data_IF_662612150931
#
_entry.id   IF_662612150931
#
_cell.length_a   1.000
_cell.length_b   1.000
_cell.length_c   1.000
_cell.angle_alpha   90.00
_cell.angle_beta   90.00
_cell.angle_gamma   90.00
#
_symmetry.space_group_name_H-M   'P 1'
#
loop_
_entity.id
_entity.type
_entity.pdbx_description
1 polymer ?
#
# COMPACT_ATOMS: atom_id res chain seq x y z
N UNK A 1 -12.28 -11.77 3.37
CA UNK A 1 -11.76 -11.68 4.88
C UNK A 1 -11.01 -10.12 5.19
N UNK A 2 -11.25 -10.36 6.49
CA UNK A 2 -10.36 -8.76 6.62
C UNK A 2 -9.30 -8.85 7.69
N UNK A 3 -8.03 -8.36 7.56
CA UNK A 3 -7.10 -8.38 7.80
C UNK A 3 -6.36 -7.05 8.30
N UNK A 4 -5.44 -7.14 9.68
CA UNK A 4 -4.72 -6.16 10.02
C UNK A 4 -3.67 -6.24 9.53
N UNK A 5 -2.92 -5.40 9.27
CA UNK A 5 -1.19 -5.45 9.34
C UNK A 5 -0.54 -4.04 9.77
N UNK A 6 0.53 -3.93 9.98
CA UNK A 6 1.92 -2.58 10.60
C UNK A 6 2.46 -2.32 8.85
N UNK A 7 2.39 -1.40 8.33
CA UNK A 7 3.11 -0.55 7.59
C UNK A 7 4.63 -0.68 7.86
N UNK A 8 5.95 -1.18 7.22
CA UNK A 8 6.79 -0.99 7.06
C UNK A 8 8.13 0.11 6.62
N UNK A 9 7.40 -0.34 5.13
CA UNK A 9 8.05 0.60 4.18
C UNK A 9 7.26 0.41 3.17
N UNK A 10 7.78 1.77 1.95
CA UNK A 10 7.27 1.44 0.59
C UNK A 10 8.77 0.95 -0.08
N UNK A 11 8.91 0.79 -1.38
CA UNK A 11 9.81 0.04 -2.23
C UNK A 11 9.55 -0.12 -3.51
N UNK A 12 10.68 0.18 -4.38
CA UNK A 12 10.52 -0.27 -5.96
C UNK A 12 11.09 -1.63 -6.00
N UNK A 13 9.99 -2.98 -7.14
CA UNK A 13 10.61 -3.64 -7.64
C UNK A 13 10.41 -3.63 -9.17
N UNK A 14 11.74 -4.10 -9.64
CA UNK A 14 12.02 -3.73 -11.01
C UNK A 14 11.47 -5.85 -11.58
N UNK A 15 10.33 -5.47 -12.39
CA UNK A 15 9.86 -6.95 -13.12
C UNK A 15 10.74 -6.76 -14.73
N UNK A 16 10.74 -7.86 -15.57
CA UNK A 16 10.66 -7.87 -16.77
C UNK A 16 9.46 -8.20 -17.65
N UNK A 17 9.19 -7.50 -18.40
CA UNK A 17 7.92 -8.16 -19.34
C UNK A 17 8.54 -9.21 -20.48
N UNK A 18 7.95 -10.42 -19.97
CA UNK A 18 8.00 -12.09 -20.64
C UNK A 18 8.24 -11.80 -21.88
N UNK A 19 7.49 -10.62 -22.73
CA UNK A 19 7.47 -10.56 -24.13
C UNK A 19 8.87 -9.18 -24.73
N UNK A 20 9.32 -8.79 -23.99
CA UNK A 20 9.98 -7.90 -24.32
C UNK A 20 11.48 -7.47 -23.56
N UNK A 21 12.38 -6.90 -23.24
CA UNK A 21 13.51 -6.66 -22.77
C UNK A 21 13.56 -5.41 -22.14
N UNK A 22 12.07 -4.86 -21.95
CA UNK A 22 11.68 -3.55 -21.28
C UNK A 22 11.34 -3.93 -19.75
N UNK A 23 12.39 -3.41 -18.80
CA UNK A 23 12.00 -3.68 -17.57
C UNK A 23 10.94 -2.54 -17.18
N UNK A 24 10.37 -2.73 -15.97
CA UNK A 24 8.84 -2.09 -15.71
C UNK A 24 9.43 -1.98 -13.56
N UNK A 25 9.31 -0.47 -13.59
CA UNK A 25 9.55 -0.64 -12.11
C UNK A 25 7.78 -0.37 -11.13
N UNK A 26 7.91 -1.51 -10.30
CA UNK A 26 6.50 -1.26 -9.62
C UNK A 26 6.75 -0.49 -8.27
N UNK A 27 6.00 0.14 -7.92
CA UNK A 27 5.99 0.26 -6.53
C UNK A 27 5.30 -0.90 -5.65
N UNK A 28 5.87 -0.89 -4.54
CA UNK A 28 5.50 -1.99 -3.53
C UNK A 28 5.49 -1.43 -2.02
N UNK A 29 4.74 -1.87 -1.22
CA UNK A 29 4.81 -1.66 0.19
C UNK A 29 5.43 -3.18 1.13
N UNK A 30 6.21 -3.09 2.27
CA UNK A 30 6.10 -4.14 2.87
C UNK A 30 5.55 -3.73 4.31
N UNK A 31 4.80 -4.77 4.49
CA UNK A 31 3.55 -4.69 5.48
C UNK A 31 4.07 -5.96 6.56
N UNK A 32 3.99 -5.95 8.07
CA UNK A 32 4.13 -7.34 8.95
C UNK A 32 2.97 -7.44 9.72
N UNK A 33 3.03 -8.69 10.47
CA UNK A 33 2.00 -8.73 11.19
C UNK A 33 0.70 -8.87 10.58
N UNK A 34 0.68 -9.50 9.34
CA UNK A 34 -0.75 -9.70 8.40
C UNK A 34 -1.19 -10.44 9.46
N UNK A 35 -2.99 -10.30 10.02
CA UNK A 35 -3.68 -11.10 10.97
C UNK A 35 -4.64 -11.22 10.37
N UNK A 36 -5.48 -12.10 10.64
CA UNK A 36 -6.75 -12.17 10.41
C UNK A 36 -7.61 -11.38 11.47
N UNK A 37 -8.50 -10.28 11.10
CA UNK A 37 -9.49 -9.37 12.24
C UNK A 37 -10.41 -10.60 13.18
N UNK A 38 -11.02 -11.37 12.39
CA UNK A 38 -11.75 -12.12 13.17
C UNK A 38 -11.00 -12.85 14.41
N UNK A 39 -9.93 -13.92 14.07
CA UNK A 39 -9.47 -14.48 14.97
C UNK A 39 -8.31 -14.11 15.66
N UNK A 40 -7.95 -12.85 15.10
CA UNK A 40 -6.01 -12.50 15.57
C UNK A 40 -5.28 -13.40 15.09
N UNK A 41 -5.46 -14.42 14.18
CA UNK A 41 -4.23 -15.19 13.98
C UNK A 41 -3.37 -15.24 12.50
N UNK A 42 -1.93 -15.15 13.43
CA UNK A 42 -0.83 -14.39 12.63
C UNK A 42 -1.05 -15.52 11.03
N UNK A 43 -1.45 -14.68 10.05
CA UNK A 43 -1.09 -15.34 8.66
C UNK A 43 0.20 -14.98 8.15
N UNK A 44 0.84 -14.12 8.30
CA UNK A 44 2.29 -13.49 7.57
C UNK A 44 2.79 -12.78 8.35
N UNK A 45 3.75 -12.96 8.83
CA UNK A 45 5.40 -12.58 9.54
C UNK A 45 5.55 -11.00 8.94
N UNK A 46 5.57 -11.27 7.68
CA UNK A 46 6.03 -10.25 6.53
C UNK A 46 5.31 -10.18 5.16
N UNK A 47 4.78 -9.11 4.64
CA UNK A 47 4.11 -9.38 3.36
C UNK A 47 4.54 -8.07 2.18
N UNK A 48 4.99 -8.72 1.15
CA UNK A 48 4.98 -7.57 0.27
C UNK A 48 3.47 -7.46 -1.25
N UNK A 49 3.11 -6.29 -1.02
CA UNK A 49 2.49 -6.19 -1.99
C UNK A 49 2.34 -4.97 -3.09
N UNK A 50 1.78 -5.12 -4.29
CA UNK A 50 1.34 -3.73 -4.63
C UNK A 50 1.43 -2.63 -4.20
N UNK A 51 1.87 -1.14 -4.00
CA UNK A 51 1.84 -0.02 -3.67
C UNK A 51 0.64 0.59 -4.38
N UNK A 52 -0.85 0.52 -4.80
CA UNK A 52 -1.74 0.53 -5.53
C UNK A 52 -2.52 1.58 -4.96
N UNK A 53 -3.12 3.12 -5.25
CA UNK A 53 -4.45 3.77 -5.33
C UNK A 53 -4.91 3.66 -4.52
N UNK A 54 -5.25 2.71 -3.48
CA UNK A 54 -6.06 2.20 -2.35
C UNK A 54 -5.05 2.81 -1.39
N UNK A 55 -3.96 2.33 -1.09
CA UNK A 55 -3.09 2.48 -0.01
C UNK A 55 -2.60 4.32 -0.24
N UNK A 56 -2.30 4.74 -1.52
CA UNK A 56 -1.79 6.03 -1.52
C UNK A 56 -2.86 7.15 -1.23
N UNK A 57 -4.22 6.77 -1.47
CA UNK A 57 -5.46 7.45 -0.83
C UNK A 57 -5.18 7.99 0.81
N UNK A 58 -4.78 6.84 1.46
CA UNK A 58 -4.25 6.97 2.99
C UNK A 58 -3.73 7.90 3.45
N UNK A 59 -3.03 8.88 2.00
CA UNK A 59 -1.78 9.60 2.30
C UNK A 59 -0.20 8.91 2.55
N UNK A 60 0.89 9.98 2.78
CA UNK A 60 1.85 9.36 3.28
C UNK A 60 1.64 8.26 4.93
N UNK A 61 2.48 7.04 4.44
CA UNK A 61 2.22 6.26 5.50
C UNK A 61 3.69 5.89 6.14
N UNK A 62 3.98 5.99 7.81
CA UNK A 62 5.15 5.69 8.07
C UNK A 62 5.85 4.45 8.93
N UNK A 63 6.67 3.80 8.93
CA UNK A 63 6.87 2.91 9.47
C UNK A 63 6.11 2.79 10.92
N UNK A 64 5.39 1.75 10.83
CA UNK A 64 4.36 1.49 12.27
C UNK A 64 2.71 1.95 12.25
N UNK A 65 2.68 2.45 11.26
CA UNK A 65 0.72 2.71 10.52
C UNK A 65 0.08 1.50 10.59
N UNK A 66 -1.11 1.52 11.58
CA UNK A 66 -1.74 0.56 11.40
C UNK A 66 -2.92 0.46 10.63
N UNK A 67 -3.17 -0.81 9.43
CA UNK A 67 -3.72 -1.18 7.97
C UNK A 67 -5.04 -1.89 8.40
N UNK A 68 -6.14 -1.60 8.45
CA UNK A 68 -6.93 -3.22 8.07
C UNK A 68 -7.44 -2.91 6.40
N UNK A 69 -7.65 -4.01 5.82
CA UNK A 69 -8.50 -4.10 4.58
C UNK A 69 -8.56 -5.82 4.36
N UNK A 70 -9.79 -5.93 3.24
CA UNK A 70 -10.16 -6.98 2.70
C UNK A 70 -9.15 -7.40 1.77
N UNK A 71 -9.03 -8.31 1.88
CA UNK A 71 -8.39 -9.90 0.58
C UNK A 71 -8.91 -10.50 0.43
N UNK A 72 -9.19 -10.95 -0.55
CA UNK A 72 -9.96 -12.66 -1.02
C UNK A 72 -9.20 -13.55 -1.37
N UNK A 73 -9.58 -14.60 -0.90
CA UNK A 73 -9.06 -16.38 -1.32
C UNK A 73 -8.51 -16.53 -2.73
N UNK A 74 -7.38 -16.53 -2.93
CA UNK A 74 -7.20 -16.92 -4.48
C UNK A 74 -7.66 -18.48 -5.20
N UNK A 75 -8.91 -17.89 -5.87
CA UNK A 75 -9.34 -18.94 -6.71
C UNK A 75 -8.79 -19.88 -7.21
N UNK A 76 -7.30 -19.87 -7.63
CA UNK A 76 -6.78 -21.22 -8.29
C UNK A 76 -6.38 -22.00 -6.79
N UNK A 77 -6.27 -21.98 -5.60
CA UNK A 77 -6.18 -22.31 -4.64
C UNK A 77 -7.58 -23.27 -4.00
N UNK A 78 -9.08 -22.67 -3.96
CA UNK A 78 -10.24 -23.13 -4.10
C UNK A 78 -10.29 -25.01 -4.53
N UNK A 79 -9.61 -25.07 -5.73
CA UNK A 79 -9.61 -26.37 -6.17
C UNK A 79 -8.98 -27.37 -5.42
N UNK A 80 -8.13 -27.35 -4.15
CA UNK A 80 -7.48 -28.21 -3.28
C UNK A 80 -7.60 -28.44 -2.03
N UNK A 81 -8.87 -28.54 -1.76
CA UNK A 81 -9.59 -28.55 -0.10
C UNK A 81 -8.50 -29.11 0.73
N UNK A 82 -7.38 -29.95 0.53
CA UNK A 82 -6.35 -29.98 1.29
C UNK A 82 -5.11 -29.20 1.34
N UNK A 83 -4.69 -28.29 1.91
CA UNK A 83 -3.58 -27.86 2.37
C UNK A 83 -3.86 -26.32 3.19
N UNK A 84 -4.43 -26.10 4.22
CA UNK A 84 -3.83 -24.82 5.01
C UNK A 84 -2.86 -23.45 5.15
N UNK A 85 -2.66 -22.96 4.02
CA UNK A 85 -2.01 -21.97 3.67
C UNK A 85 -2.32 -20.24 3.54
N UNK A 86 -2.70 -19.88 5.00
CA UNK A 86 -3.78 -18.54 4.89
C UNK A 86 -3.12 -17.79 3.94
N UNK A 87 -1.42 -18.00 3.58
CA UNK A 87 -1.29 -16.56 3.12
C UNK A 87 -1.95 -17.41 1.65
N UNK A 88 -2.33 -17.95 0.75
CA UNK A 88 -3.04 -17.64 -0.43
C UNK A 88 -4.09 -17.38 -0.08
N UNK A 89 -4.38 -16.25 0.92
CA UNK A 89 -5.89 -15.41 0.99
C UNK A 89 -6.02 -14.08 1.01
N UNK A 90 -4.58 -13.44 0.38
CA UNK A 90 -4.15 -12.57 0.83
C UNK A 90 -4.08 -12.09 -1.05
N UNK A 91 -4.63 -12.35 -2.39
CA UNK A 91 -5.41 -12.18 -3.20
C UNK A 91 -6.20 -10.84 -3.44
N UNK A 92 -5.54 -9.58 -4.12
CA UNK A 92 -5.95 -8.70 -4.48
C UNK A 92 -6.87 -7.28 -3.21
N UNK A 93 -5.58 -7.39 -2.21
CA UNK A 93 -6.10 -6.54 -1.09
C UNK A 93 -6.71 -5.40 -1.62
N UNK A 94 -7.89 -4.89 -1.07
CA UNK A 94 -8.49 -3.42 -1.04
C UNK A 94 -9.46 -2.89 0.08
N UNK A 95 -9.69 -1.81 0.05
CA UNK A 95 -10.67 -0.87 0.46
C UNK A 95 -9.76 -0.88 2.30
N UNK A 96 -8.48 -0.83 2.08
CA UNK A 96 -7.32 0.31 3.08
C UNK A 96 -8.19 0.91 3.83
N UNK A 97 -7.93 1.16 5.15
CA UNK A 97 -8.18 1.98 5.99
C UNK A 97 -6.90 1.98 7.05
N UNK A 98 -6.34 3.56 7.49
CA UNK A 98 -5.43 3.19 8.59
C UNK A 98 -6.66 3.22 10.29
N UNK A 99 -6.07 2.55 11.11
CA UNK A 99 -6.46 2.64 12.20
C UNK A 99 -5.81 3.62 13.23
N UNK A 100 -4.81 4.42 12.72
CA UNK A 100 -4.39 5.02 13.63
C UNK A 100 -4.96 5.86 13.85
N UNK A 101 -5.28 6.16 15.39
CA UNK A 101 -6.34 7.58 15.86
C UNK A 101 -6.22 8.78 15.26
N UNK A 102 -5.06 9.34 15.26
CA UNK A 102 -4.42 10.33 14.99
C UNK A 102 -4.07 10.41 13.96
N UNK A 103 -3.55 11.11 12.77
CA UNK A 103 -2.52 11.30 12.06
C UNK A 103 -2.61 12.80 11.17
N UNK A 104 -1.18 13.07 10.81
CA UNK A 104 -1.53 14.45 9.71
C UNK A 104 -1.15 13.54 8.15
N UNK A 105 -2.56 14.16 7.42
CA UNK A 105 -2.70 13.43 6.45
C UNK A 105 -1.48 14.21 5.51
N UNK A 106 -0.60 13.46 4.59
CA UNK A 106 0.24 14.17 3.38
C UNK A 106 -0.43 13.49 2.27
N UNK A 107 -0.83 13.98 1.34
CA UNK A 107 -1.36 13.93 -0.23
C UNK A 107 0.21 13.09 -0.65
N UNK A 108 -0.12 11.70 -1.36
CA UNK A 108 1.17 11.32 -2.33
C UNK A 108 0.78 11.26 -3.60
N UNK A 109 1.19 10.77 -4.80
CA UNK A 109 0.93 10.52 -6.07
C UNK A 109 -0.04 9.28 -5.75
N UNK A 110 -1.00 9.05 -6.57
CA UNK A 110 -2.12 8.07 -6.73
C UNK A 110 -1.50 7.45 -8.13
N UNK A 111 -1.26 8.22 -9.22
CA UNK A 111 -0.65 7.60 -10.32
C UNK A 111 0.66 6.65 -10.21
N UNK A 112 0.47 5.23 -10.65
CA UNK A 112 1.75 4.39 -10.74
C UNK A 112 2.90 4.77 -10.93
N UNK A 113 2.96 5.78 -12.34
CA UNK A 113 4.86 5.63 -12.03
C UNK A 113 5.25 7.63 -11.73
N UNK A 114 4.16 8.23 -11.05
CA UNK A 114 4.26 9.33 -10.14
C UNK A 114 4.82 9.03 -8.79
N UNK A 115 4.00 7.61 -8.30
CA UNK A 115 4.34 7.08 -6.94
C UNK A 115 5.49 5.91 -7.19
N UNK A 116 6.03 5.58 -8.12
CA UNK A 116 7.62 5.06 -8.13
C UNK A 116 8.44 6.55 -7.99
N UNK A 117 8.62 7.12 -8.61
CA UNK A 117 9.26 8.35 -8.15
C UNK A 117 9.46 8.78 -7.42
N UNK A 118 7.97 9.14 -6.66
CA UNK A 118 7.37 9.18 -4.40
C UNK A 118 8.76 8.55 -4.24
N UNK A 119 8.68 6.75 -4.38
CA UNK A 119 9.20 6.05 -3.44
C UNK A 119 10.68 6.54 -3.55
N UNK A 120 11.51 6.58 -5.25
CA UNK A 120 12.99 6.78 -5.53
C UNK A 120 13.06 8.07 -4.93
N UNK A 121 12.85 9.31 -4.85
CA UNK A 121 13.16 10.29 -4.38
C UNK A 121 13.79 10.17 -2.65
N UNK A 122 13.01 9.47 -2.19
CA UNK A 122 13.37 8.79 -0.89
C UNK A 122 14.52 8.46 -0.36
N UNK A 123 15.09 7.52 -1.91
CA UNK A 123 16.26 6.62 -1.21
C UNK A 123 17.65 7.44 -1.21
N UNK A 124 17.67 8.29 -1.96
CA UNK A 124 19.10 9.66 -2.05
C UNK A 124 20.37 8.66 -2.50
N UNK A 125 19.70 8.28 -3.93
CA UNK A 125 20.67 7.45 -4.84
C UNK A 125 20.98 7.98 -6.15
N UNK A 126 22.18 7.43 -6.96
CA UNK A 126 22.19 7.85 -8.26
C UNK A 126 20.96 7.10 -9.30
N UNK A 127 20.77 7.61 -9.99
CA UNK A 127 19.43 7.09 -10.72
C UNK A 127 19.79 7.26 -12.26
N UNK A 128 19.74 6.13 -12.71
CA UNK A 128 19.51 6.00 -14.36
C UNK A 128 18.89 6.59 -15.16
N UNK A 129 18.49 6.72 -16.74
CA UNK A 129 17.76 7.63 -17.03
C UNK A 129 16.37 6.74 -17.31
N UNK A 130 15.74 5.29 -17.29
CA UNK A 130 14.81 5.07 -16.85
C UNK A 130 14.53 6.03 -15.50
N UNK A 131 14.94 5.77 -14.22
CA UNK A 131 14.98 5.88 -12.72
C UNK A 131 14.33 7.69 -12.84
N UNK A 132 15.13 8.07 -13.69
CA UNK A 132 14.92 9.49 -13.95
C UNK A 132 14.22 10.07 -14.58
N UNK A 133 13.50 9.68 -15.68
CA UNK A 133 11.88 9.13 -15.99
C UNK A 133 10.60 9.56 -14.73
N UNK A 134 10.46 8.92 -13.92
CA UNK A 134 9.98 8.40 -13.03
C UNK A 134 10.11 9.35 -12.24
N UNK A 135 10.98 10.04 -11.02
CA UNK A 135 11.05 11.13 -10.98
C UNK A 135 11.06 12.20 -11.52
N UNK A 136 10.79 12.70 -12.76
CA UNK A 136 10.45 13.69 -13.36
C UNK A 136 8.88 13.53 -13.78
N UNK A 137 8.46 12.80 -13.42
CA UNK A 137 6.69 12.90 -13.41
C UNK A 137 6.12 12.47 -12.00
N UNK A 138 7.25 12.40 -10.28
CA UNK A 138 6.80 12.82 -9.76
C UNK A 138 6.87 14.09 -9.12
N UNK A 139 8.07 15.09 -9.64
CA UNK A 139 8.20 16.24 -9.69
C UNK A 139 6.92 17.05 -10.35
N UNK A 140 6.47 17.10 -11.71
CA UNK A 140 5.63 17.66 -12.43
C UNK A 140 4.14 17.04 -11.51
N UNK A 141 3.90 16.34 -10.54
CA UNK A 141 3.00 15.97 -9.62
C UNK A 141 3.03 17.12 -8.24
N UNK A 142 4.40 17.16 -8.06
CA UNK A 142 4.65 17.98 -6.94
C UNK A 142 4.17 19.18 -7.24
N UNK A 143 4.57 19.69 -8.97
CA UNK A 143 4.10 21.68 -9.07
C UNK A 143 2.68 21.80 -9.30
N UNK A 144 1.92 20.60 -9.58
CA UNK A 144 0.43 20.64 -9.90
C UNK A 144 -0.11 20.70 -8.74
N UNK A 145 0.43 19.94 -7.20
CA UNK A 145 -0.22 19.72 -5.56
C UNK A 145 0.38 20.29 -4.86
N UNK A 146 1.46 21.51 -5.01
CA UNK A 146 1.97 22.20 -3.98
C UNK A 146 1.35 22.64 -3.09
N UNK A 147 -0.31 23.16 -3.03
CA UNK A 147 -0.74 23.67 -1.88
C UNK A 147 -1.20 22.32 -1.22
N UNK A 148 -1.57 21.15 -1.58
CA UNK A 148 -1.78 20.18 -1.45
C UNK A 148 -0.84 18.79 -0.11
N UNK A 149 0.59 19.31 -0.34
CA UNK A 149 1.59 19.13 -0.05
C UNK A 149 1.33 19.46 1.30
N UNK A 150 1.41 20.84 1.81
CA UNK A 150 1.38 21.53 2.77
C UNK A 150 0.38 21.62 3.51
N UNK A 151 -0.44 21.14 3.23
CA UNK A 151 -2.08 21.24 4.11
C UNK A 151 -1.59 19.60 5.67
N UNK A 152 -1.47 20.23 6.49
CA UNK A 152 -1.74 20.35 7.53
C UNK A 152 -3.09 19.89 8.00
N UNK A 153 -3.64 18.74 7.57
CA UNK A 153 -5.20 18.52 7.85
C UNK A 153 -4.62 17.75 9.44
N UNK A 154 -5.21 18.94 10.72
CA UNK A 154 -5.53 18.64 12.00
C UNK A 154 -6.22 17.31 12.05
N UNK A 155 -5.73 16.63 13.07
CA UNK A 155 -6.57 15.23 12.70
C UNK A 155 -7.77 14.55 12.52
N UNK A 156 -7.66 13.63 11.62
CA UNK A 156 -8.75 13.22 11.09
C UNK A 156 -9.23 11.95 12.07
N UNK A 157 -10.11 11.87 12.21
CA UNK A 157 -10.85 11.15 13.46
C UNK A 157 -11.20 9.99 12.58
N UNK A 158 -10.76 9.00 13.21
CA UNK A 158 -11.28 7.54 12.29
C UNK A 158 -12.52 7.51 12.17
N UNK A 159 -12.99 7.10 11.22
CA UNK A 159 -14.05 6.72 10.65
C UNK A 159 -15.01 5.67 11.63
N UNK A 160 -15.56 6.17 12.57
CA UNK A 160 -15.88 5.06 13.39
C UNK A 160 -17.27 4.51 12.62
N UNK A 161 -17.26 4.01 11.93
CA UNK A 161 -18.80 3.29 10.86
C UNK A 161 -18.94 1.82 11.79
N UNK A 162 -18.88 1.89 13.28
CA UNK A 162 -19.27 1.13 14.06
C UNK A 162 -20.78 1.68 14.43
N UNK A 163 -21.48 2.33 13.89
CA UNK A 163 -23.14 2.75 14.50
C UNK A 163 -23.83 0.80 14.43
N UNK A 164 -23.65 0.84 16.00
CA UNK A 164 -24.64 -0.07 16.49
C UNK A 164 -26.13 0.16 15.44
N UNK A 165 -26.49 -1.31 14.79
CA UNK A 165 -27.36 -1.50 14.34
C UNK A 165 -28.23 -2.30 16.12
N UNK A 166 -28.64 -1.26 16.64
CA UNK A 166 -29.87 -1.79 17.63
C UNK A 166 -31.05 -2.43 17.21
N UNK A 167 -31.06 -3.33 17.38
CA UNK A 167 -32.49 -4.24 17.74
C UNK A 167 -32.86 -5.57 16.73
#
# INVERSE_FOLDING_TARGET
YNFTATFIKADVTVRERKSSSLEYIYPTVLLKNVCLVDTGELIAKYYWLGYGKSLAKLGKLTSGTQLNFEARPDINVLGNKNNGDIASLIAWPKKFQRLDKTYQYQAIPENENQLVGYILSNKKQEYNENEQWYLDQYELWREENADELDTLVEEVPAIDDYQDVEV
#
